data_IF_786640717887
#
_entry.id   IF_786640717887
#
_cell.length_a   1.000
_cell.length_b   1.000
_cell.length_c   1.000
_cell.angle_alpha   90.00
_cell.angle_beta   90.00
_cell.angle_gamma   90.00
#
_symmetry.space_group_name_H-M   'P 1'
#
loop_
_entity.id
_entity.type
_entity.pdbx_description
1 polymer ?
#
# COMPACT_ATOMS: atom_id res chain seq x y z
N UNK A 1 -17.07 5.58 5.01
CA UNK A 1 -17.68 6.81 5.75
C UNK A 1 -16.41 7.82 5.91
N UNK A 2 -16.56 8.83 6.51
CA UNK A 2 -15.61 9.93 6.59
C UNK A 2 -13.90 9.71 7.30
N UNK A 3 -14.38 8.49 8.50
CA UNK A 3 -13.12 7.60 8.88
C UNK A 3 -12.58 6.56 7.24
N UNK A 4 -13.29 5.97 6.48
CA UNK A 4 -12.64 4.94 5.88
C UNK A 4 -12.23 6.08 5.03
N UNK A 5 -12.35 7.47 4.54
CA UNK A 5 -11.88 8.16 3.69
C UNK A 5 -10.41 8.54 4.04
N UNK A 6 -10.50 8.85 5.23
CA UNK A 6 -9.11 9.28 5.87
C UNK A 6 -8.28 8.07 6.63
N UNK A 7 -8.76 7.01 6.38
CA UNK A 7 -7.73 5.85 7.00
C UNK A 7 -7.24 5.33 5.25
N UNK A 8 -8.12 5.75 4.15
CA UNK A 8 -7.60 5.48 2.44
C UNK A 8 -6.41 6.65 2.05
N UNK A 9 -6.59 7.79 2.81
CA UNK A 9 -5.73 9.03 2.43
C UNK A 9 -4.52 8.37 3.11
N UNK A 10 -4.21 8.40 4.31
CA UNK A 10 -3.37 7.90 5.05
C UNK A 10 -2.69 6.93 4.68
N UNK A 11 -2.68 5.66 4.48
CA UNK A 11 -2.52 4.60 3.77
C UNK A 11 -2.03 4.68 2.85
N UNK A 12 -3.21 5.57 1.31
CA UNK A 12 -1.47 5.99 0.52
C UNK A 12 -0.93 6.63 0.68
N UNK A 13 -0.86 7.25 1.66
CA UNK A 13 0.64 8.38 1.86
C UNK A 13 1.87 7.62 2.15
N UNK A 14 1.33 6.70 3.10
CA UNK A 14 2.24 5.88 3.81
C UNK A 14 2.69 5.25 2.50
N UNK A 15 2.05 4.40 1.96
CA UNK A 15 2.23 3.64 0.94
C UNK A 15 3.57 4.49 -0.31
N UNK A 16 3.01 5.71 -0.91
CA UNK A 16 4.10 6.62 -1.23
C UNK A 16 5.30 6.88 -0.81
N UNK A 17 5.34 6.79 0.32
CA UNK A 17 6.41 7.14 1.28
C UNK A 17 8.03 5.86 1.03
N UNK A 18 6.84 4.62 1.07
CA UNK A 18 7.80 3.20 0.97
C UNK A 18 7.92 3.26 0.08
N UNK A 19 7.03 3.43 -1.47
CA UNK A 19 7.66 3.44 -2.73
C UNK A 19 8.96 4.45 -2.75
N UNK A 20 9.45 5.47 -2.31
CA UNK A 20 9.85 6.43 -2.19
C UNK A 20 11.29 6.17 -1.78
N UNK A 21 11.47 5.11 -0.32
CA UNK A 21 12.19 5.04 0.40
C UNK A 21 13.14 3.93 -0.98
N UNK A 22 12.70 2.92 -1.41
CA UNK A 22 12.84 1.83 -2.22
C UNK A 22 14.13 2.49 -3.65
N UNK A 23 13.94 4.26 -3.88
CA UNK A 23 14.53 4.51 -4.13
C UNK A 23 15.16 4.09 -5.62
N UNK A 24 14.28 3.39 -6.18
CA UNK A 24 14.56 2.96 -7.40
C UNK A 24 15.34 1.70 -7.78
N UNK A 25 15.28 1.09 -6.35
CA UNK A 25 15.56 -0.58 -6.01
C UNK A 25 14.12 -1.49 -6.26
N UNK A 26 13.29 -1.13 -6.74
CA UNK A 26 11.73 -1.90 -7.14
C UNK A 26 11.98 -2.56 -7.92
N UNK A 27 12.42 -4.06 -7.89
CA UNK A 27 12.89 -4.81 -9.02
C UNK A 27 11.49 -6.06 -9.63
N UNK A 28 11.14 -6.65 -11.02
CA UNK A 28 10.24 -6.93 -11.27
C UNK A 28 10.58 -8.53 -10.83
N UNK A 29 9.54 -8.73 -9.86
CA UNK A 29 9.37 -10.30 -9.04
C UNK A 29 9.27 -9.35 -8.03
N UNK A 30 9.08 -8.18 -7.36
CA UNK A 30 9.27 -8.23 -6.12
C UNK A 30 7.50 -7.35 -6.03
N UNK A 31 7.02 -7.95 -4.66
CA UNK A 31 5.36 -7.50 -3.70
C UNK A 31 6.05 -6.46 -2.55
N UNK A 32 5.16 -5.59 -2.62
CA UNK A 32 4.63 -5.28 -1.09
C UNK A 32 2.97 -4.93 -0.99
N UNK A 33 2.89 -5.23 0.41
CA UNK A 33 1.57 -4.72 0.35
C UNK A 33 1.11 -4.48 1.98
N UNK A 34 0.06 -3.89 2.29
CA UNK A 34 -0.81 -3.11 3.25
C UNK A 34 -1.61 -3.42 3.46
N UNK A 35 -2.14 -4.17 4.76
CA UNK A 35 -3.34 -4.56 5.00
C UNK A 35 -3.88 -3.17 6.27
N UNK A 36 -5.29 -2.47 5.77
CA UNK A 36 -5.90 -1.30 6.45
C UNK A 36 -6.94 -1.99 7.08
N UNK A 37 -6.55 -1.98 8.70
CA UNK A 37 -7.67 -2.49 9.41
C UNK A 37 -8.52 -1.30 10.41
N UNK A 38 -10.04 -1.16 10.59
CA UNK A 38 -10.55 -0.61 11.49
C UNK A 38 -10.29 -1.09 13.00
N UNK A 39 -10.84 -0.27 13.79
CA UNK A 39 -10.16 -0.28 15.28
C UNK A 39 -10.65 -1.62 15.93
N UNK A 40 -11.49 -2.63 14.92
CA UNK A 40 -11.79 -4.16 15.45
C UNK A 40 -10.61 -4.88 14.98
N UNK A 41 -9.51 -4.05 13.87
CA UNK A 41 -8.40 -5.20 13.38
C UNK A 41 -9.36 -5.49 12.71
N UNK A 42 -10.45 -5.24 11.98
CA UNK A 42 -11.21 -6.08 10.79
C UNK A 42 -10.44 -5.08 9.52
N UNK A 43 -9.58 -6.13 8.28
CA UNK A 43 -9.56 -5.75 7.61
C UNK A 43 -10.70 -5.24 6.55
N UNK A 44 -10.03 -3.46 6.09
CA UNK A 44 -11.50 -2.70 5.81
C UNK A 44 -10.82 -2.43 4.18
N UNK A 45 -9.48 -1.95 3.63
CA UNK A 45 -8.32 -2.07 2.60
C UNK A 45 -7.43 -2.77 2.50
N UNK A 46 -6.74 -3.08 0.93
CA UNK A 46 -5.65 -3.54 0.70
C UNK A 46 -4.75 -2.66 -0.19
N UNK A 47 -4.06 -2.25 0.28
CA UNK A 47 -2.87 -2.20 -0.78
C UNK A 47 -2.26 -2.98 -1.57
N UNK A 48 -1.57 -3.12 -3.24
CA UNK A 48 -0.36 -4.20 -3.34
C UNK A 48 0.13 -3.54 -4.19
N UNK A 49 1.23 -3.72 -4.59
CA UNK A 49 2.09 -2.65 -5.29
C UNK A 49 3.15 -3.96 -5.80
N UNK A 50 2.62 -4.50 -7.34
CA UNK A 50 4.14 -5.37 -7.68
C UNK A 50 4.65 -5.25 -8.78
N UNK A 51 5.85 -5.61 -9.11
CA UNK A 51 6.52 -4.91 -10.21
C UNK A 51 6.91 -6.85 -11.37
N UNK A 52 6.57 -6.09 -12.68
CA UNK A 52 6.93 -7.54 -13.11
C UNK A 52 7.24 -7.11 -14.93
N UNK A 53 8.02 -8.06 -15.13
CA UNK A 53 8.73 -7.61 -16.49
C UNK A 53 7.62 -8.14 -17.44
N UNK A 54 7.71 -7.24 -18.86
CA UNK A 54 6.67 -7.34 -19.83
C UNK A 54 7.29 -8.38 -21.00
N UNK A 55 6.89 -9.68 -21.42
CA UNK A 55 7.82 -10.48 -22.32
C UNK A 55 6.78 -10.04 -23.75
#
# INVERSE_FOLDING_TARGET
>A
MPDDEAAWHDATLFAAEVLKDIDGRFRPGQEWSLEVTDENGKPIFFINIGSRKME
#
